data_IF_735449834815
#
_entry.id   IF_735449834815
#
_cell.length_a   1.000
_cell.length_b   1.000
_cell.length_c   1.000
_cell.angle_alpha   90.00
_cell.angle_beta   90.00
_cell.angle_gamma   90.00
#
_symmetry.space_group_name_H-M   'P 1'
#
loop_
_entity.id
_entity.type
_entity.pdbx_description
1 polymer ?
2 non-polymer ?
3 water ?
#
# COMPACT_ATOMS: atom_id res chain seq x y z
N UNK A 1 -2.63 -2.25 16.46
CA UNK A 1 -2.13 -2.89 15.26
C UNK A 1 -2.61 -4.31 15.06
N UNK A 2 -2.99 -5.03 16.11
CA UNK A 2 -3.14 -6.46 16.02
C UNK A 2 -4.17 -6.92 15.01
N UNK A 3 -5.25 -6.17 14.86
CA UNK A 3 -6.29 -6.53 13.92
C UNK A 3 -5.90 -6.49 12.48
N UNK A 4 -4.80 -5.81 12.11
CA UNK A 4 -4.38 -5.80 10.71
C UNK A 4 -3.54 -7.04 10.35
N UNK A 5 -3.04 -7.74 11.40
CA UNK A 5 -2.07 -8.82 11.08
C UNK A 5 -2.76 -9.99 10.38
N UNK A 6 -2.02 -10.56 9.44
CA UNK A 6 -2.43 -11.72 8.69
C UNK A 6 -2.19 -11.65 7.23
N UNK A 7 -2.87 -12.51 6.49
CA UNK A 7 -2.81 -12.68 5.09
C UNK A 7 -4.10 -12.23 4.40
N UNK A 8 -3.95 -11.34 3.45
CA UNK A 8 -5.14 -10.68 2.85
C UNK A 8 -5.08 -10.83 1.33
N UNK A 9 -6.17 -11.01 0.62
CA UNK A 9 -6.16 -11.14 -0.83
C UNK A 9 -7.08 -10.11 -1.48
N UNK A 10 -6.64 -9.53 -2.59
CA UNK A 10 -7.45 -8.49 -3.21
C UNK A 10 -8.72 -9.07 -3.82
N UNK A 11 -9.82 -8.41 -3.60
CA UNK A 11 -11.11 -8.84 -4.17
C UNK A 11 -11.80 -7.73 -4.92
N UNK A 12 -11.39 -6.46 -4.80
CA UNK A 12 -12.04 -5.40 -5.65
C UNK A 12 -11.03 -4.26 -5.79
N UNK A 13 -11.18 -3.50 -6.87
CA UNK A 13 -10.29 -2.34 -7.07
C UNK A 13 -11.02 -1.29 -7.94
N UNK A 14 -10.99 -0.06 -7.50
CA UNK A 14 -11.59 1.04 -8.26
C UNK A 14 -10.57 2.19 -8.46
N UNK A 15 -10.43 2.59 -9.68
CA UNK A 15 -9.64 3.70 -10.12
C UNK A 15 -8.14 3.51 -9.89
N UNK A 16 -7.64 2.28 -9.99
CA UNK A 16 -6.16 2.09 -9.86
C UNK A 16 -5.46 2.69 -11.04
N UNK A 17 -6.13 2.62 -12.22
CA UNK A 17 -5.43 3.17 -13.39
C UNK A 17 -5.18 4.63 -13.23
N UNK A 18 -6.14 5.37 -12.69
CA UNK A 18 -6.00 6.84 -12.57
C UNK A 18 -4.82 7.12 -11.61
N UNK A 19 -4.72 6.37 -10.54
CA UNK A 19 -3.62 6.52 -9.57
C UNK A 19 -2.29 6.23 -10.20
N UNK A 20 -2.17 5.14 -10.95
CA UNK A 20 -0.92 4.84 -11.61
C UNK A 20 -0.56 5.91 -12.61
N UNK A 21 -1.56 6.38 -13.42
CA UNK A 21 -1.21 7.41 -14.40
C UNK A 21 -0.69 8.67 -13.70
N UNK A 22 -1.28 9.04 -12.58
CA UNK A 22 -0.88 10.24 -11.85
C UNK A 22 0.60 10.14 -11.42
N UNK A 23 1.05 8.94 -11.13
CA UNK A 23 2.43 8.73 -10.64
C UNK A 23 3.41 8.61 -11.81
N UNK A 24 2.85 8.53 -13.04
CA UNK A 24 3.71 8.47 -14.21
C UNK A 24 4.00 7.11 -14.71
N UNK A 25 3.26 6.11 -14.20
CA UNK A 25 3.51 4.76 -14.64
C UNK A 25 3.08 4.53 -16.08
N UNK A 26 3.93 3.81 -16.83
CA UNK A 26 3.69 3.71 -18.26
C UNK A 26 2.61 2.72 -18.62
N UNK A 27 2.11 2.83 -19.87
CA UNK A 27 0.94 2.07 -20.26
C UNK A 27 1.10 0.60 -20.14
N UNK A 28 2.27 0.06 -20.49
CA UNK A 28 2.43 -1.38 -20.50
C UNK A 28 2.37 -1.96 -19.10
N UNK A 29 2.95 -1.23 -18.12
CA UNK A 29 2.88 -1.72 -16.74
C UNK A 29 1.49 -1.57 -16.18
N UNK A 30 0.78 -0.51 -16.61
CA UNK A 30 -0.62 -0.38 -16.13
C UNK A 30 -1.47 -1.52 -16.66
N UNK A 31 -1.23 -2.02 -17.85
CA UNK A 31 -2.03 -3.16 -18.38
C UNK A 31 -1.90 -4.35 -17.42
N UNK A 32 -0.64 -4.73 -17.14
CA UNK A 32 -0.45 -5.93 -16.30
C UNK A 32 -0.99 -5.76 -14.91
N UNK A 33 -0.73 -4.60 -14.30
CA UNK A 33 -1.23 -4.26 -13.00
C UNK A 33 -2.73 -4.31 -12.85
N UNK A 34 -3.47 -4.00 -13.90
CA UNK A 34 -4.92 -3.98 -13.80
C UNK A 34 -5.51 -5.37 -13.68
N UNK A 35 -4.73 -6.38 -14.05
CA UNK A 35 -5.18 -7.78 -14.03
C UNK A 35 -4.47 -8.58 -12.94
N UNK A 36 -3.72 -7.95 -12.08
CA UNK A 36 -3.02 -8.61 -10.99
C UNK A 36 -3.80 -8.54 -9.69
N UNK A 37 -3.87 -9.66 -8.95
CA UNK A 37 -4.52 -9.72 -7.67
C UNK A 37 -3.52 -10.10 -6.56
N UNK A 38 -3.01 -9.05 -5.90
CA UNK A 38 -1.93 -9.32 -4.94
C UNK A 38 -2.42 -10.01 -3.67
N UNK A 39 -1.44 -10.55 -2.95
CA UNK A 39 -1.58 -11.02 -1.60
C UNK A 39 -0.73 -10.14 -0.66
N UNK A 40 -1.33 -9.57 0.33
CA UNK A 40 -0.54 -8.73 1.29
C UNK A 40 -0.46 -9.46 2.62
N UNK A 41 0.74 -9.57 3.18
CA UNK A 41 0.99 -10.23 4.45
C UNK A 41 1.58 -9.23 5.45
N UNK A 42 0.94 -9.06 6.56
CA UNK A 42 1.38 -8.16 7.61
C UNK A 42 1.68 -8.94 8.88
N UNK A 43 2.91 -8.75 9.39
CA UNK A 43 3.38 -9.49 10.53
C UNK A 43 4.08 -8.53 11.50
N UNK A 44 4.24 -8.95 12.73
CA UNK A 44 4.91 -8.15 13.75
C UNK A 44 5.87 -9.02 14.58
N UNK A 45 6.99 -8.41 14.91
CA UNK A 45 7.98 -9.00 15.83
C UNK A 45 8.39 -7.92 16.82
N UNK A 46 7.78 -7.86 17.96
CA UNK A 46 8.00 -6.74 18.90
C UNK A 46 7.46 -5.46 18.29
N UNK A 47 8.27 -4.42 18.22
CA UNK A 47 7.83 -3.17 17.62
C UNK A 47 8.17 -3.06 16.17
N UNK A 48 8.58 -4.16 15.50
CA UNK A 48 8.90 -4.07 14.07
C UNK A 48 7.79 -4.72 13.25
N UNK A 49 7.23 -3.97 12.33
CA UNK A 49 6.23 -4.50 11.39
C UNK A 49 6.88 -4.82 10.06
N UNK A 50 6.41 -5.88 9.41
CA UNK A 50 6.84 -6.30 8.09
C UNK A 50 5.58 -6.43 7.17
N UNK A 51 5.62 -5.74 6.08
CA UNK A 51 4.54 -5.74 5.08
C UNK A 51 5.06 -6.26 3.77
N UNK A 52 4.53 -7.43 3.35
CA UNK A 52 4.96 -8.10 2.11
C UNK A 52 3.78 -8.00 1.11
N UNK A 53 4.09 -7.58 -0.11
CA UNK A 53 3.02 -7.64 -1.14
C UNK A 53 3.53 -8.55 -2.28
N UNK A 54 2.79 -9.63 -2.52
CA UNK A 54 3.24 -10.68 -3.46
C UNK A 54 2.28 -10.73 -4.64
N UNK A 55 2.84 -10.97 -5.81
CA UNK A 55 1.97 -11.20 -6.98
C UNK A 55 2.78 -11.93 -8.06
N UNK A 56 2.12 -12.21 -9.18
CA UNK A 56 2.85 -12.83 -10.31
C UNK A 56 3.66 -11.82 -11.07
N UNK A 57 3.44 -10.52 -10.80
CA UNK A 57 4.22 -9.53 -11.61
C UNK A 57 5.38 -8.98 -10.81
N UNK A 58 5.12 -8.38 -9.65
CA UNK A 58 6.20 -7.82 -8.84
C UNK A 58 5.98 -8.21 -7.36
N UNK A 59 7.01 -8.19 -6.55
CA UNK A 59 6.92 -8.43 -5.13
C UNK A 59 7.71 -7.35 -4.37
N UNK A 60 7.10 -6.88 -3.30
CA UNK A 60 7.76 -5.92 -2.41
C UNK A 60 7.78 -6.39 -0.98
N UNK A 61 8.78 -5.90 -0.20
CA UNK A 61 8.75 -6.16 1.26
C UNK A 61 9.38 -4.95 1.98
N UNK A 62 8.76 -4.41 2.97
CA UNK A 62 9.33 -3.37 3.85
C UNK A 62 9.22 -3.76 5.31
N UNK A 63 10.14 -3.40 6.15
CA UNK A 63 10.08 -3.54 7.57
C UNK A 63 10.30 -2.16 8.22
N UNK A 64 9.48 -1.85 9.21
CA UNK A 64 9.54 -0.54 9.86
C UNK A 64 9.05 -0.54 11.27
N UNK A 65 9.39 0.54 12.01
CA UNK A 65 8.79 0.85 13.29
C UNK A 65 7.82 2.01 13.08
N UNK A 66 6.68 1.97 13.78
CA UNK A 66 5.71 3.04 13.66
C UNK A 66 6.35 4.34 14.13
N UNK A 67 6.11 5.41 13.41
CA UNK A 67 6.58 6.73 13.86
C UNK A 67 8.02 7.02 13.53
N UNK A 68 8.71 6.17 12.81
CA UNK A 68 10.12 6.35 12.48
C UNK A 68 10.32 6.28 10.98
N UNK A 69 10.93 7.36 10.42
CA UNK A 69 11.05 7.47 8.97
C UNK A 69 12.00 6.41 8.43
N UNK A 70 11.79 5.88 7.27
CA UNK A 70 12.63 4.94 6.57
C UNK A 70 12.73 5.22 5.10
N UNK A 71 13.80 4.75 4.46
CA UNK A 71 13.93 4.78 3.01
C UNK A 71 13.19 3.61 2.38
N UNK A 72 12.49 3.82 1.28
CA UNK A 72 11.73 2.79 0.60
C UNK A 72 11.89 2.95 -0.93
N UNK A 73 12.05 1.79 -1.59
CA UNK A 73 11.94 1.85 -3.08
C UNK A 73 10.65 1.13 -3.46
N UNK A 74 9.80 1.85 -4.18
CA UNK A 74 8.44 1.38 -4.41
C UNK A 74 8.39 0.42 -5.62
N UNK A 75 7.26 -0.23 -5.80
CA UNK A 75 7.06 -1.17 -6.91
C UNK A 75 7.31 -0.52 -8.28
N UNK A 76 6.99 0.76 -8.40
CA UNK A 76 7.23 1.57 -9.54
C UNK A 76 8.59 2.22 -9.61
N UNK A 77 9.48 1.89 -8.72
CA UNK A 77 10.85 2.32 -8.71
C UNK A 77 11.02 3.78 -8.31
N UNK A 78 10.15 4.33 -7.48
CA UNK A 78 10.45 5.61 -6.83
C UNK A 78 11.29 5.38 -5.56
N UNK A 79 12.21 6.26 -5.30
CA UNK A 79 12.98 6.23 -4.02
C UNK A 79 12.36 7.35 -3.14
N UNK A 80 11.72 6.91 -2.08
CA UNK A 80 10.93 7.81 -1.25
C UNK A 80 11.37 7.73 0.22
N UNK A 81 10.95 8.72 0.99
CA UNK A 81 11.09 8.80 2.44
C UNK A 81 9.67 8.51 3.00
N UNK A 82 9.60 7.48 3.81
CA UNK A 82 8.30 7.00 4.30
C UNK A 82 8.20 7.08 5.81
N UNK A 83 6.95 7.19 6.30
CA UNK A 83 6.67 7.01 7.69
C UNK A 83 5.26 6.41 7.84
N UNK A 84 5.10 5.45 8.73
CA UNK A 84 3.82 4.79 8.99
C UNK A 84 3.39 5.05 10.42
N UNK A 85 2.13 5.44 10.61
CA UNK A 85 1.64 5.69 11.95
C UNK A 85 0.19 5.20 12.09
N UNK A 86 -0.31 5.10 13.27
CA UNK A 86 -1.69 4.75 13.60
C UNK A 86 -2.47 6.02 13.99
N UNK A 87 -3.55 6.29 13.27
CA UNK A 87 -4.28 7.56 13.38
C UNK A 87 -5.77 7.18 13.34
N UNK A 88 -6.45 7.36 14.46
CA UNK A 88 -7.84 7.00 14.54
C UNK A 88 -8.14 5.58 14.15
N UNK A 89 -7.21 4.67 14.45
CA UNK A 89 -7.40 3.29 14.20
C UNK A 89 -7.02 2.84 12.81
N UNK A 90 -6.58 3.79 11.98
CA UNK A 90 -6.13 3.52 10.62
C UNK A 90 -4.61 3.44 10.56
N UNK A 91 -4.11 2.59 9.66
CA UNK A 91 -2.65 2.59 9.43
C UNK A 91 -2.37 3.54 8.25
N UNK A 92 -1.62 4.57 8.54
CA UNK A 92 -1.39 5.63 7.54
C UNK A 92 0.08 5.65 7.12
N UNK A 93 0.25 5.37 5.84
CA UNK A 93 1.62 5.35 5.25
C UNK A 93 1.74 6.58 4.35
N UNK A 94 2.72 7.43 4.67
CA UNK A 94 2.98 8.62 3.86
C UNK A 94 4.33 8.46 3.16
N UNK A 95 4.37 8.70 1.86
CA UNK A 95 5.58 8.68 1.09
C UNK A 95 5.93 10.07 0.58
N UNK A 96 7.16 10.52 0.66
CA UNK A 96 7.51 11.83 0.10
C UNK A 96 8.75 11.68 -0.80
N UNK A 97 8.71 12.43 -1.94
CA UNK A 97 9.88 12.41 -2.82
C UNK A 97 9.78 13.64 -3.75
N UNK A 98 10.86 14.34 -3.95
CA UNK A 98 10.86 15.49 -4.88
C UNK A 98 9.72 16.44 -4.62
N UNK A 99 9.44 16.78 -3.39
CA UNK A 99 8.37 17.74 -3.12
C UNK A 99 6.98 17.19 -3.28
N UNK A 100 6.84 15.94 -3.70
CA UNK A 100 5.45 15.41 -3.85
C UNK A 100 5.13 14.49 -2.65
N UNK A 101 3.91 14.06 -2.56
CA UNK A 101 3.53 13.12 -1.48
C UNK A 101 2.38 12.25 -1.96
N UNK A 102 2.34 11.01 -1.45
CA UNK A 102 1.16 10.19 -1.61
C UNK A 102 0.88 9.42 -0.34
N UNK A 103 -0.40 9.12 -0.10
CA UNK A 103 -0.74 8.43 1.13
C UNK A 103 -1.45 7.09 0.80
N UNK A 104 -1.11 6.10 1.60
CA UNK A 104 -1.71 4.77 1.48
C UNK A 104 -2.33 4.48 2.85
N UNK A 105 -3.66 4.51 2.91
CA UNK A 105 -4.34 4.43 4.23
C UNK A 105 -5.10 3.10 4.28
N UNK A 106 -4.92 2.35 5.35
CA UNK A 106 -5.58 1.09 5.55
C UNK A 106 -6.55 1.15 6.71
N UNK A 107 -7.82 0.76 6.48
CA UNK A 107 -8.77 0.73 7.54
C UNK A 107 -9.55 -0.57 7.54
N UNK A 108 -9.91 -1.05 8.69
CA UNK A 108 -10.77 -2.26 8.79
C UNK A 108 -12.22 -1.82 8.91
N UNK A 109 -13.02 -2.35 7.99
CA UNK A 109 -14.47 -2.08 8.09
C UNK A 109 -15.20 -3.39 7.85
N UNK A 110 -16.02 -3.81 8.82
CA UNK A 110 -16.80 -5.05 8.54
C UNK A 110 -15.85 -6.17 8.20
N UNK A 111 -14.71 -6.23 8.91
CA UNK A 111 -13.81 -7.36 8.74
C UNK A 111 -13.04 -7.36 7.45
N UNK A 112 -13.25 -6.37 6.56
CA UNK A 112 -12.41 -6.29 5.37
C UNK A 112 -11.37 -5.17 5.54
N UNK A 113 -10.30 -5.27 4.78
CA UNK A 113 -9.22 -4.24 4.88
C UNK A 113 -9.36 -3.36 3.63
N UNK A 114 -9.72 -2.09 3.86
CA UNK A 114 -9.84 -1.14 2.74
C UNK A 114 -8.56 -0.29 2.63
N UNK A 115 -7.95 -0.29 1.48
CA UNK A 115 -6.75 0.51 1.17
C UNK A 115 -7.14 1.64 0.21
N UNK A 116 -6.90 2.88 0.71
CA UNK A 116 -7.16 4.04 -0.12
C UNK A 116 -5.83 4.72 -0.46
N UNK A 117 -5.66 4.96 -1.74
CA UNK A 117 -4.41 5.54 -2.24
C UNK A 117 -4.77 6.86 -2.92
N UNK A 118 -4.02 7.92 -2.48
CA UNK A 118 -4.33 9.26 -3.01
C UNK A 118 -3.04 9.90 -3.54
N UNK A 119 -3.06 10.44 -4.72
CA UNK A 119 -1.99 11.24 -5.28
C UNK A 119 -2.60 12.29 -6.22
N UNK A 120 -2.21 13.54 -5.97
CA UNK A 120 -2.86 14.56 -6.84
C UNK A 120 -4.34 14.58 -6.58
N UNK A 121 -5.12 14.52 -7.65
CA UNK A 121 -6.55 14.45 -7.57
C UNK A 121 -7.05 13.02 -7.66
N UNK A 122 -6.16 12.04 -7.85
CA UNK A 122 -6.63 10.66 -8.09
C UNK A 122 -6.75 9.93 -6.74
N UNK A 123 -7.86 9.25 -6.58
CA UNK A 123 -8.15 8.46 -5.39
C UNK A 123 -8.60 7.03 -5.82
N UNK A 124 -7.88 6.06 -5.30
CA UNK A 124 -8.14 4.65 -5.63
C UNK A 124 -8.53 3.90 -4.39
N UNK A 125 -9.54 3.06 -4.46
CA UNK A 125 -9.89 2.21 -3.32
C UNK A 125 -9.75 0.74 -3.67
N UNK A 126 -8.99 0.01 -2.86
CA UNK A 126 -8.81 -1.41 -3.04
C UNK A 126 -9.23 -2.18 -1.80
N UNK A 127 -10.02 -3.22 -2.01
CA UNK A 127 -10.60 -4.03 -0.99
C UNK A 127 -9.94 -5.38 -0.90
N UNK A 128 -9.52 -5.74 0.32
CA UNK A 128 -8.85 -7.02 0.59
C UNK A 128 -9.70 -7.81 1.62
N UNK A 129 -9.70 -9.13 1.45
CA UNK A 129 -10.42 -10.01 2.44
C UNK A 129 -9.40 -10.94 3.05
N UNK A 130 -9.66 -11.38 4.28
CA UNK A 130 -8.66 -12.13 5.05
C UNK A 130 -8.67 -13.57 4.56
N UNK A 131 -7.50 -14.11 4.34
CA UNK A 131 -7.29 -15.53 3.98
C UNK A 131 -6.92 -16.27 5.29
X LIG B 1 -1.74 -2.67 -3.31
X LIG B 1 -2.79 -3.19 -3.69
X LIG B 1 -0.98 -2.91 -2.39
X LIG B 1 -1.26 -1.62 -4.21
X LIG B 1 0.16 -1.22 -4.20
X LIG B 1 0.47 0.07 -4.98
X LIG B 1 1.95 0.40 -4.90
X LIG B 1 2.37 1.67 -5.54
X LIG B 1 1.87 1.90 -6.93
X LIG B 1 2.65 1.06 -7.95
X LIG B 1 2.17 1.26 -9.34
X LIG B 1 2.52 0.42 -10.40
X LIG B 1 3.47 -0.69 -10.31
X LIG B 1 2.98 -2.07 -10.45
X LIG B 1 2.05 -2.51 -9.34
X LIG B 1 1.36 -3.81 -9.70
X LIG B 1 1.19 -4.72 -8.54
X LIG B 1 2.07 -4.39 -7.38
X LIG B 1 2.31 -5.59 -6.47
X LIG B 1 3.67 -5.44 -5.81
#
# INVERSE_FOLDING_TARGET
>A
VDAFLGTWKLVDSKNFDDYMKSLGVGFATRQVASMTKPTTIIEKNGDILTLKTHSTFKNTEISFKLGVEFDETTADDRKVKSIVTLDGGKLVHLQKWDGQETTLVRELIDGKLILTLTHGTAVCTRTYEKEA
>B hetero
1 OLA C1 O1 O2 C2 C3 C4 C5 C6 C7 C8 C9 C10 C11 C12 C13 C14 C15 C16 C17 C18
#
